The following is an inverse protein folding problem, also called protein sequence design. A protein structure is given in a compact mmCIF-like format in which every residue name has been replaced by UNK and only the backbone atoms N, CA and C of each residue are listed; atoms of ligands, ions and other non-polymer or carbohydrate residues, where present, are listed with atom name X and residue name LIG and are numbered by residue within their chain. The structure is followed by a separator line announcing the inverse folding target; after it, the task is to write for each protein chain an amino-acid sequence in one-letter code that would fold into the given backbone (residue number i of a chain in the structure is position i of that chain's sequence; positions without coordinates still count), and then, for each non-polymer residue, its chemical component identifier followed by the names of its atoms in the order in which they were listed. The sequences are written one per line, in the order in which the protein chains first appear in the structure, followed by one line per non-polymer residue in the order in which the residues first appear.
data_IF_795658454214
#
_entry.id   IF_795658454214
#
_cell.length_a   1.000
_cell.length_b   1.000
_cell.length_c   1.000
_cell.angle_alpha   90.00
_cell.angle_beta   90.00
_cell.angle_gamma   90.00
#
_symmetry.space_group_name_H-M   'P 1'
#
loop_
_entity.id
_entity.type
_entity.pdbx_description
1 polymer ?
#
# COMPACT_ATOMS: atom_id res chain seq x y z
N UNK A 1 5.58 -35.34 33.20
CA UNK A 1 5.55 -34.90 32.01
C UNK A 1 5.48 -33.64 31.98
N UNK A 2 6.49 -32.57 31.71
CA UNK A 2 6.18 -31.61 31.21
C UNK A 2 5.04 -31.01 30.03
N UNK A 3 4.25 -30.12 30.18
CA UNK A 3 3.85 -29.28 28.74
C UNK A 3 4.51 -28.40 28.69
N UNK A 4 5.28 -28.94 27.31
CA UNK A 4 5.97 -27.25 26.61
C UNK A 4 4.85 -26.72 25.92
N UNK A 5 4.80 -25.40 26.62
CA UNK A 5 3.77 -24.67 26.09
C UNK A 5 4.68 -23.74 25.09
N UNK A 6 4.58 -23.61 23.59
CA UNK A 6 5.47 -22.78 23.30
C UNK A 6 4.78 -21.48 23.19
N UNK A 7 5.16 -20.60 23.64
CA UNK A 7 4.85 -19.29 23.76
C UNK A 7 5.15 -18.56 22.08
N UNK A 8 4.01 -18.41 21.52
CA UNK A 8 4.34 -17.83 20.17
C UNK A 8 4.93 -16.25 20.80
N UNK A 9 5.76 -15.69 20.18
CA UNK A 9 6.24 -14.74 20.61
C UNK A 9 5.22 -13.56 19.65
N UNK A 10 4.27 -12.99 20.36
CA UNK A 10 3.32 -12.12 19.93
C UNK A 10 4.64 -10.87 18.78
N UNK A 11 5.28 -10.78 18.96
CA UNK A 11 5.95 -9.57 18.30
C UNK A 11 6.06 -9.34 17.23
N UNK A 12 5.90 -11.19 16.55
CA UNK A 12 5.67 -11.22 15.23
C UNK A 12 4.67 -10.53 14.36
N UNK A 13 3.68 -10.51 14.87
CA UNK A 13 1.97 -10.44 14.22
C UNK A 13 2.95 -8.82 13.68
N UNK A 14 3.42 -7.81 14.33
CA UNK A 14 3.50 -7.20 13.73
C UNK A 14 4.13 -6.38 12.56
N UNK A 15 4.27 -7.33 11.71
CA UNK A 15 4.77 -7.62 10.60
C UNK A 15 3.61 -8.05 9.26
N UNK A 16 2.71 -8.27 9.49
CA UNK A 16 1.23 -8.40 8.99
C UNK A 16 1.04 -7.47 8.69
N UNK A 17 0.62 -6.71 7.29
CA UNK A 17 -0.37 -5.64 7.50
C UNK A 17 -1.32 -5.52 6.69
N UNK A 18 -3.06 -5.21 7.38
CA UNK A 18 -4.18 -5.61 6.62
C UNK A 18 -4.55 -3.95 6.55
N UNK A 19 -4.86 -3.34 5.00
CA UNK A 19 -5.12 -2.19 4.69
C UNK A 19 -6.70 -2.51 4.05
N UNK A 20 -7.89 -1.21 4.13
CA UNK A 20 -8.87 -1.61 3.71
C UNK A 20 -8.71 -0.81 2.82
N UNK A 21 -9.26 -0.83 1.58
CA UNK A 21 -9.10 -0.55 -0.09
C UNK A 21 -10.42 0.75 -0.04
N UNK A 22 -11.16 1.32 0.32
CA UNK A 22 -11.74 2.00 0.34
C UNK A 22 -11.52 3.79 0.75
N UNK A 23 -12.75 4.69 0.65
CA UNK A 23 -13.49 5.58 0.88
C UNK A 23 -14.53 6.13 1.86
N UNK A 24 -14.87 5.17 2.14
CA UNK A 24 -16.08 4.41 3.20
C UNK A 24 -15.82 4.74 4.42
N UNK A 25 -15.98 6.15 5.08
CA UNK A 25 -15.19 6.00 6.05
C UNK A 25 -16.00 5.68 7.39
N UNK A 26 -17.66 5.20 7.73
CA UNK A 26 -18.00 4.52 8.54
C UNK A 26 -17.63 3.05 8.23
N UNK A 27 -17.20 2.70 7.13
CA UNK A 27 -17.10 1.38 7.13
C UNK A 27 -15.23 1.02 7.78
N UNK A 28 -14.88 2.37 7.53
CA UNK A 28 -13.54 2.17 7.89
C UNK A 28 -13.54 2.30 9.62
N UNK A 29 -14.33 2.83 9.75
CA UNK A 29 -14.48 3.50 11.97
C UNK A 29 -14.81 2.11 12.19
N UNK A 30 -15.53 1.33 11.68
CA UNK A 30 -16.16 0.10 12.08
C UNK A 30 -15.23 -0.87 12.69
N UNK A 31 -14.25 -0.90 10.94
CA UNK A 31 -13.30 -1.86 11.29
C UNK A 31 -12.09 -1.88 11.90
N UNK A 32 -11.64 -0.49 12.09
CA UNK A 32 -10.66 0.31 12.79
C UNK A 32 -10.89 0.11 13.98
N UNK A 33 -11.60 0.19 14.72
CA UNK A 33 -11.88 -0.39 16.12
C UNK A 33 -11.98 -1.76 16.60
N UNK A 34 -11.26 -2.07 15.92
CA UNK A 34 -11.10 -3.72 16.14
C UNK A 34 -9.43 -3.61 16.18
N UNK A 35 -8.97 -2.72 16.21
CA UNK A 35 -7.26 -2.77 15.92
C UNK A 35 -6.65 -4.03 15.70
N UNK A 36 -7.23 -4.16 14.67
CA UNK A 36 -6.52 -5.34 13.10
C UNK A 36 -6.24 -4.72 12.12
N UNK A 37 -6.63 -2.96 11.86
CA UNK A 37 -6.13 -2.71 10.38
C UNK A 37 -5.19 -1.45 10.72
N UNK A 38 -4.30 -1.92 9.92
CA UNK A 38 -2.94 -1.02 9.84
C UNK A 38 -3.13 0.36 9.07
N UNK A 39 -3.65 -0.19 8.31
CA UNK A 39 -4.18 1.51 7.27
C UNK A 39 -5.11 1.22 6.47
N UNK A 40 -5.35 2.70 5.35
CA UNK A 40 -6.06 2.65 4.51
C UNK A 40 -5.70 3.32 3.04
N UNK A 41 -5.56 2.78 2.05
CA UNK A 41 -5.81 2.60 0.58
C UNK A 41 -6.93 3.58 0.03
N UNK A 42 -6.50 4.36 -0.75
CA UNK A 42 -7.68 5.21 -1.71
C UNK A 42 -7.45 5.16 -3.25
N UNK A 43 -7.79 5.75 -3.97
CA UNK A 43 -7.54 6.07 -5.17
C UNK A 43 -8.89 7.37 -5.39
N UNK A 44 -8.42 7.74 -6.73
CA UNK A 44 -9.32 9.13 -7.78
C UNK A 44 -11.08 8.30 -7.60
N UNK A 45 -11.20 6.95 -7.89
CA UNK A 45 -12.34 6.40 -8.03
C UNK A 45 -13.47 6.33 -7.22
N UNK A 46 -12.22 5.99 -5.98
CA UNK A 46 -13.19 5.48 -4.75
C UNK A 46 -13.58 6.87 -3.62
N UNK A 47 -12.97 8.32 -3.88
CA UNK A 47 -13.02 9.46 -3.60
C UNK A 47 -14.57 9.90 -4.41
N UNK A 48 -14.18 9.84 -5.55
CA UNK A 48 -15.18 10.01 -6.53
C UNK A 48 -16.90 9.34 -6.44
N UNK A 49 -16.26 8.53 -6.18
CA UNK A 49 -18.07 7.17 -5.54
C UNK A 49 -18.36 8.11 -4.69
N UNK A 50 -17.90 8.33 -3.11
CA UNK A 50 -17.74 8.59 -2.09
C UNK A 50 -18.31 10.12 -2.22
N UNK A 51 -18.71 10.70 -3.17
CA UNK A 51 -18.89 11.84 -3.12
C UNK A 51 -18.44 12.97 -2.68
N UNK A 52 -17.58 13.15 -2.10
CA UNK A 52 -16.63 13.91 -1.08
C UNK A 52 -15.33 14.45 -1.45
N UNK A 53 -15.40 15.67 -0.45
CA UNK A 53 -13.91 16.02 -1.35
C UNK A 53 -12.52 15.42 -0.39
N UNK A 54 -11.65 14.76 -0.75
CA UNK A 54 -10.98 13.71 -0.92
C UNK A 54 -10.01 14.38 0.31
N UNK A 55 -9.39 15.83 0.75
CA UNK A 55 -9.15 15.89 1.66
C UNK A 55 -9.88 15.93 3.24
N UNK A 56 -11.05 16.23 3.11
CA UNK A 56 -12.13 16.21 4.34
C UNK A 56 -12.51 14.59 4.78
N UNK A 57 -12.12 13.46 3.24
CA UNK A 57 -12.20 12.02 3.68
C UNK A 57 -10.65 11.76 4.46
N UNK A 58 -9.78 12.52 3.93
CA UNK A 58 -8.07 12.26 4.73
C UNK A 58 -8.07 12.74 5.74
N UNK A 59 -8.80 14.08 5.97
CA UNK A 59 -8.94 14.30 7.67
C UNK A 59 -9.67 13.52 8.56
N UNK A 60 -10.79 13.16 8.11
CA UNK A 60 -11.23 12.05 9.19
C UNK A 60 -10.78 11.02 9.29
N UNK A 61 -10.20 10.31 8.21
CA UNK A 61 -9.23 9.03 8.94
C UNK A 61 -8.37 9.48 9.62
N UNK A 62 -7.61 10.58 9.85
CA UNK A 62 -6.54 10.96 10.38
C UNK A 62 -7.25 11.12 12.06
N UNK A 63 -8.24 11.45 12.18
CA UNK A 63 -8.73 12.47 13.28
C UNK A 63 -9.34 10.92 13.97
N UNK A 64 -9.84 9.38 12.78
CA UNK A 64 -9.89 8.29 13.92
C UNK A 64 -8.75 7.58 14.32
N UNK A 65 -7.72 8.33 13.91
CA UNK A 65 -6.43 7.48 14.32
C UNK A 65 -5.91 6.81 13.39
N UNK A 66 -6.05 6.82 11.98
CA UNK A 66 -5.35 5.95 11.28
C UNK A 66 -4.33 6.51 10.68
N UNK A 67 -2.83 5.91 11.14
CA UNK A 67 -1.37 6.18 10.77
C UNK A 67 -0.98 6.19 9.51
N UNK A 68 -1.51 5.42 8.53
CA UNK A 68 -1.12 5.13 7.11
C UNK A 68 -2.23 5.10 6.44
N UNK A 69 -2.54 6.10 5.24
CA UNK A 69 -3.08 6.64 4.36
C UNK A 69 -2.49 6.69 3.07
N UNK A 70 -2.23 5.72 2.25
CA UNK A 70 -2.29 5.95 0.49
C UNK A 70 -3.09 7.16 -0.08
N UNK A 71 -2.73 8.07 0.03
CA UNK A 71 -3.35 9.30 -0.74
C UNK A 71 -2.44 8.98 -2.36
N UNK A 72 -3.29 8.86 -3.25
CA UNK A 72 -2.86 8.92 -4.61
C UNK A 72 -2.91 10.28 -5.26
N UNK A 73 -1.78 10.50 -5.84
CA UNK A 73 -1.47 11.73 -7.04
C UNK A 73 -1.45 11.09 -8.60
N UNK A 74 -1.31 12.01 -9.62
CA UNK A 74 -1.85 12.07 -10.85
C UNK A 74 -1.60 12.91 -11.63
N UNK A 75 -0.87 12.92 -13.11
CA UNK A 75 -0.43 13.83 -13.89
C UNK A 75 1.23 13.32 -14.44
N UNK A 76 1.89 14.38 -14.76
CA UNK A 76 3.40 14.24 -14.64
C UNK A 76 4.14 14.63 -13.70
N UNK A 77 5.31 14.19 -13.48
CA UNK A 77 6.52 14.49 -12.76
C UNK A 77 6.05 15.69 -11.37
N UNK A 78 5.86 16.89 -11.97
CA UNK A 78 5.54 18.21 -11.46
C UNK A 78 4.42 18.27 -10.72
N UNK A 79 3.54 17.56 -11.37
CA UNK A 79 1.99 17.82 -10.43
C UNK A 79 1.84 16.88 -9.20
N UNK A 80 2.92 15.16 -9.84
CA UNK A 80 2.88 14.38 -8.85
C UNK A 80 3.59 14.85 -6.98
N UNK A 81 4.68 15.34 -7.62
CA UNK A 81 5.94 16.03 -6.70
C UNK A 81 5.45 16.98 -6.00
N UNK A 82 5.25 17.87 -6.48
CA UNK A 82 3.90 19.15 -5.86
C UNK A 82 2.99 18.60 -4.78
N UNK A 83 2.06 18.17 -5.57
CA UNK A 83 0.82 17.54 -4.60
C UNK A 83 1.26 16.67 -4.10
N UNK A 84 2.22 15.83 -3.78
CA UNK A 84 2.58 14.98 -3.21
C UNK A 84 3.12 15.46 -1.66
N UNK A 85 3.83 16.63 -1.83
CA UNK A 85 4.41 17.77 -0.95
C UNK A 85 3.96 17.66 -0.32
N UNK A 86 2.60 18.59 -0.79
CA UNK A 86 1.52 19.00 -0.51
C UNK A 86 0.77 18.37 0.84
N UNK A 87 0.30 17.73 0.05
CA UNK A 87 -0.62 16.22 1.22
C UNK A 87 0.85 16.02 2.23
N UNK A 88 1.54 15.64 1.84
CA UNK A 88 2.48 15.44 3.18
C UNK A 88 2.34 16.81 4.19
N UNK A 89 2.81 18.08 3.46
CA UNK A 89 2.97 18.65 4.84
C UNK A 89 1.68 19.52 5.63
N UNK A 90 0.78 19.04 4.78
CA UNK A 90 0.08 18.91 5.53
C UNK A 90 -0.87 18.20 6.35
N UNK A 91 -0.66 16.56 5.91
CA UNK A 91 -1.33 15.66 6.74
C UNK A 91 -0.41 14.92 7.57
N UNK A 92 1.04 15.18 7.49
CA UNK A 92 1.88 14.88 8.16
C UNK A 92 2.22 13.37 7.79
N UNK A 93 3.00 12.33 9.04
CA UNK A 93 3.73 11.02 8.80
C UNK A 93 2.49 10.19 8.16
N UNK A 94 1.19 10.36 8.43
CA UNK A 94 0.38 9.42 7.94
C UNK A 94 -0.02 9.43 6.84
N UNK A 95 0.52 10.90 6.12
CA UNK A 95 0.32 10.63 4.46
C UNK A 95 1.40 9.73 3.77
N UNK A 96 0.68 8.54 2.99
CA UNK A 96 1.61 7.66 2.19
C UNK A 96 1.32 7.90 0.89
N UNK A 97 1.81 8.81 -0.42
CA UNK A 97 1.88 9.24 -1.65
C UNK A 97 1.65 8.19 -2.41
N UNK A 98 0.86 7.93 -3.20
CA UNK A 98 0.34 6.64 -4.18
C UNK A 98 1.03 7.60 -5.24
N UNK A 99 1.60 6.56 -6.16
CA UNK A 99 2.04 7.13 -7.57
C UNK A 99 1.76 6.09 -8.34
N UNK A 100 1.62 6.20 -9.80
CA UNK A 100 1.44 4.96 -10.60
C UNK A 100 2.43 4.73 -10.85
N UNK A 101 3.14 3.45 -11.24
CA UNK A 101 4.38 2.87 -11.59
C UNK A 101 4.34 3.47 -13.54
N UNK A 102 5.09 4.79 -13.65
CA UNK A 102 5.17 5.20 -15.23
C UNK A 102 6.33 5.80 -14.53
N UNK A 103 7.26 5.95 -15.65
CA UNK A 103 8.32 7.22 -15.65
C UNK A 103 8.36 8.11 -14.91
N UNK A 104 7.35 8.84 -14.80
CA UNK A 104 7.09 9.99 -14.37
C UNK A 104 6.56 9.98 -12.59
N UNK A 105 6.00 8.52 -12.59
CA UNK A 105 5.48 8.09 -11.35
C UNK A 105 7.08 7.48 -10.23
N UNK A 106 7.88 6.96 -10.78
CA UNK A 106 8.46 6.39 -10.72
C UNK A 106 9.92 7.84 -10.25
N UNK A 107 10.04 8.78 -10.75
CA UNK A 107 10.86 9.79 -10.47
C UNK A 107 10.10 11.09 -9.37
N UNK A 108 8.69 10.82 -9.35
CA UNK A 108 7.95 11.52 -8.38
C UNK A 108 8.64 10.88 -7.19
N UNK A 109 7.97 9.11 -6.87
CA UNK A 109 8.23 8.52 -5.84
C UNK A 109 10.07 8.60 -5.57
N UNK A 110 11.02 8.45 -5.85
CA UNK A 110 12.55 8.92 -6.26
C UNK A 110 12.93 9.96 -5.26
N UNK A 111 12.03 11.15 -5.51
CA UNK A 111 12.07 12.35 -4.98
C UNK A 111 11.21 12.93 -3.41
N UNK A 112 10.52 12.33 -3.39
CA UNK A 112 9.31 12.21 -2.28
C UNK A 112 10.08 11.40 -1.84
N UNK A 113 10.75 9.83 -2.20
CA UNK A 113 11.53 9.31 -0.57
C UNK A 113 12.79 9.56 -0.16
N UNK A 114 13.45 11.22 -1.11
CA UNK A 114 14.64 11.85 -0.52
C UNK A 114 14.13 12.87 0.75
N UNK A 115 13.18 13.29 0.46
CA UNK A 115 12.36 14.12 1.55
C UNK A 115 11.55 13.24 2.57
N UNK A 116 12.34 12.16 2.57
CA UNK A 116 11.41 10.97 3.75
C UNK A 116 10.09 11.12 3.64
N UNK A 117 9.04 11.48 2.40
CA UNK A 117 7.72 10.89 2.47
C UNK A 117 7.44 9.19 1.73
N UNK A 118 6.77 8.65 2.99
CA UNK A 118 6.52 7.64 2.21
C UNK A 118 5.69 7.40 0.83
N UNK A 119 6.07 6.58 0.54
CA UNK A 119 5.09 6.47 -1.26
C UNK A 119 5.30 4.99 -1.24
N UNK A 120 3.92 4.88 -2.28
CA UNK A 120 3.15 3.33 -2.21
C UNK A 120 3.15 3.73 -4.04
N UNK A 121 4.47 3.05 -4.73
CA UNK A 121 3.91 2.66 -6.22
C UNK A 121 3.26 1.80 -6.66
N UNK A 122 2.04 2.18 -7.07
CA UNK A 122 0.76 1.80 -7.45
C UNK A 122 0.51 1.03 -9.04
N UNK A 123 -0.19 0.37 -9.70
CA UNK A 123 -0.08 0.01 -11.05
C UNK A 123 0.98 -0.95 -11.09
N UNK A 124 1.43 -2.49 -10.40
CA UNK A 124 1.88 -3.22 -10.65
C UNK A 124 1.48 -3.83 -11.13
N UNK A 125 2.50 -4.56 -12.30
CA UNK A 125 1.51 -5.75 -13.28
C UNK A 125 2.76 -6.49 -13.78
N UNK A 126 4.25 -6.20 -13.09
CA UNK A 126 5.33 -7.16 -13.38
C UNK A 126 6.44 -7.71 -12.29
N UNK A 127 7.31 -8.20 -11.92
CA UNK A 127 8.24 -8.09 -10.86
C UNK A 127 9.29 -7.31 -11.53
N UNK A 128 9.55 -6.73 -12.80
CA UNK A 128 10.40 -5.27 -13.13
C UNK A 128 9.98 -4.19 -12.50
N UNK A 129 8.78 -3.93 -12.82
CA UNK A 129 8.38 -2.89 -12.23
C UNK A 129 8.65 -2.73 -10.52
N UNK A 130 8.43 -3.89 -9.43
CA UNK A 130 8.48 -3.47 -8.77
C UNK A 130 9.85 -3.54 -8.24
N UNK A 131 11.09 -3.86 -9.34
CA UNK A 131 12.47 -3.84 -8.28
C UNK A 131 12.66 -1.88 -8.88
N UNK A 132 11.78 -1.65 -10.03
CA UNK A 132 12.21 -0.03 -10.14
C UNK A 132 11.60 0.65 -9.43
N UNK A 133 10.50 0.34 -8.66
CA UNK A 133 10.06 0.66 -7.30
C UNK A 133 10.60 1.10 -6.21
N UNK A 134 11.14 -0.45 -5.96
CA UNK A 134 12.20 -0.16 -4.66
C UNK A 134 13.47 0.32 -5.19
N UNK A 135 14.11 0.71 -6.05
CA UNK A 135 14.95 0.98 -6.38
C UNK A 135 14.66 2.53 -6.53
N UNK A 136 13.51 3.20 -6.93
CA UNK A 136 13.33 4.90 -6.56
C UNK A 136 12.88 4.96 -5.13
N UNK A 137 13.15 3.68 -4.05
CA UNK A 137 12.70 4.48 -2.38
C UNK A 137 11.40 4.27 -1.88
N UNK A 138 10.43 3.38 -2.88
CA UNK A 138 9.19 3.14 -2.24
C UNK A 138 9.19 2.37 -1.01
N UNK A 139 7.95 3.05 -0.24
CA UNK A 139 8.06 2.16 1.36
C UNK A 139 6.79 0.74 0.94
N UNK A 140 5.80 1.09 -0.15
CA UNK A 140 4.89 0.05 -0.87
C UNK A 140 5.08 -0.25 -2.49
N UNK A 141 5.03 -1.23 -2.69
CA UNK A 141 4.44 -1.54 -4.11
C UNK A 141 3.25 -1.99 -3.99
N UNK A 142 2.31 -2.10 -4.94
CA UNK A 142 0.87 -2.75 -5.41
C UNK A 142 0.66 -3.55 -6.54
N UNK A 143 1.69 -4.61 -6.30
CA UNK A 143 1.06 -5.73 -7.11
C UNK A 143 -0.65 -5.93 -7.58
N UNK A 144 -1.37 -5.40 -8.69
CA UNK A 144 -2.76 -5.46 -8.99
C UNK A 144 -2.94 -7.37 -9.28
N UNK A 145 -3.18 -7.78 -8.06
CA UNK A 145 -3.41 -9.67 -7.84
C UNK A 145 -4.41 -9.53 -9.11
N UNK A 146 -5.99 -9.12 -8.75
CA UNK A 146 -6.81 -8.99 -9.64
C UNK A 146 -7.23 -8.67 -11.10
N UNK A 147 -6.57 -7.99 -11.27
CA UNK A 147 -6.40 -7.26 -12.48
C UNK A 147 -5.50 -8.20 -13.61
N UNK A 148 -4.96 -9.09 -12.86
CA UNK A 148 -3.76 -9.76 -13.55
C UNK A 148 -4.62 -11.64 -13.76
N UNK A 149 -5.52 -11.06 -13.02
CA UNK A 149 -5.78 -12.63 -13.32
C UNK A 149 -7.39 -12.11 -14.14
N UNK A 150 -7.68 -10.92 -14.24
CA UNK A 150 -8.64 -10.68 -15.29
C UNK A 150 -8.30 -10.89 -16.63
N UNK A 151 -6.56 -11.08 -16.42
CA UNK A 151 -5.95 -10.76 -18.00
C UNK A 151 -5.47 -12.42 -18.27
N UNK A 152 -5.82 -13.68 -17.61
CA UNK A 152 -5.56 -14.73 -17.70
C UNK A 152 -3.92 -15.13 -17.45
N UNK A 153 -3.47 -14.37 -16.30
CA UNK A 153 -1.94 -14.52 -16.09
C UNK A 153 -2.75 -15.06 -13.96
N UNK A 154 -1.18 -14.93 -13.67
CA UNK A 154 -2.23 -14.96 -12.34
C UNK A 154 -1.44 -14.08 -11.00
N UNK A 155 -2.09 -13.66 -10.36
CA UNK A 155 -1.93 -12.22 -9.81
C UNK A 155 -1.20 -13.14 -8.55
N UNK A 156 -0.97 -13.93 -8.03
CA UNK A 156 -0.37 -15.06 -6.85
C UNK A 156 1.05 -15.06 -7.09
N UNK A 157 0.95 -15.39 -8.17
CA UNK A 157 2.54 -15.76 -9.09
C UNK A 157 3.51 -14.35 -8.79
N UNK A 158 2.83 -13.25 -9.56
CA UNK A 158 3.70 -12.37 -9.13
C UNK A 158 3.89 -11.27 -8.08
N UNK A 159 2.68 -11.61 -7.28
CA UNK A 159 3.08 -11.49 -5.41
C UNK A 159 4.48 -12.46 -5.32
N UNK A 160 4.62 -13.73 -5.25
CA UNK A 160 5.41 -14.61 -5.13
C UNK A 160 6.90 -14.08 -5.65
N UNK A 161 6.68 -14.10 -6.71
CA UNK A 161 8.00 -13.72 -7.80
C UNK A 161 8.63 -12.70 -7.48
N UNK A 162 7.70 -11.52 -6.91
CA UNK A 162 8.65 -10.34 -6.50
C UNK A 162 8.77 -10.43 -5.03
N UNK A 163 8.23 -11.10 -4.11
CA UNK A 163 8.76 -11.32 -2.68
C UNK A 163 10.32 -12.31 -2.58
N UNK A 164 10.18 -13.52 -3.65
CA UNK A 164 11.69 -14.14 -4.07
C UNK A 164 12.54 -12.71 -4.03
N UNK A 165 12.33 -12.11 -5.76
CA UNK A 165 13.21 -11.22 -5.76
C UNK A 165 13.67 -10.26 -4.71
N UNK A 166 13.01 -9.81 -3.94
CA UNK A 166 13.01 -8.91 -2.39
C UNK A 166 13.88 -9.53 -1.77
N UNK A 167 13.83 -10.85 -1.21
CA UNK A 167 14.34 -11.97 -0.77
C UNK A 167 15.98 -12.03 -0.87
N UNK A 168 16.09 -12.27 -2.26
CA UNK A 168 17.65 -12.73 -2.69
C UNK A 168 18.08 -11.25 -2.83
N UNK A 169 17.65 -10.38 -2.81
CA UNK A 169 18.42 -9.17 -2.97
C UNK A 169 18.43 -8.24 -1.91
N UNK A 170 17.96 -8.98 -0.57
CA UNK A 170 17.76 -8.03 0.52
C UNK A 170 17.03 -6.90 0.60
N UNK A 171 15.98 -6.87 0.18
CA UNK A 171 15.49 -5.71 0.01
C UNK A 171 14.54 -5.71 1.18
N UNK A 172 14.51 -4.73 1.89
CA UNK A 172 13.73 -4.47 3.10
C UNK A 172 13.30 -3.42 3.18
N UNK A 173 13.43 -2.50 3.09
CA UNK A 173 12.49 -1.05 2.92
C UNK A 173 11.46 -1.32 2.40
N UNK A 174 11.09 -1.81 1.46
CA UNK A 174 9.97 -2.17 0.28
C UNK A 174 9.38 -2.99 0.47
N UNK A 175 7.64 -2.61 0.81
CA UNK A 175 6.75 -4.31 1.26
C UNK A 175 6.18 -4.37 0.16
N UNK A 176 5.37 -5.20 0.33
CA UNK A 176 4.29 -5.50 -1.12
C UNK A 176 2.84 -5.46 -0.42
N UNK A 177 2.41 -4.80 -0.67
CA UNK A 177 0.98 -4.17 -0.47
C UNK A 177 -0.02 -4.52 -1.27
N UNK A 178 -0.41 -6.28 -1.44
CA UNK A 178 -1.40 -6.77 -2.48
C UNK A 178 -2.61 -5.88 -2.87
N UNK A 179 -2.82 -5.84 -4.10
CA UNK A 179 -4.04 -4.53 -4.47
C UNK A 179 -5.13 -5.47 -5.41
N UNK A 180 -5.98 -4.68 -5.72
CA UNK A 180 -7.12 -5.65 -6.45
C UNK A 180 -7.66 -6.73 -6.00
N UNK A 181 -7.48 -7.04 -4.66
CA UNK A 181 -7.73 -8.30 -3.74
C UNK A 181 -9.59 -8.03 -4.04
N UNK A 182 -9.92 -9.53 -4.04
CA UNK A 182 -11.43 -9.68 -4.64
C UNK A 182 -12.06 -9.90 -4.17
N UNK A 183 -11.46 -11.23 -2.93
CA UNK A 183 -12.13 -12.57 -2.40
C UNK A 183 -11.16 -12.89 -0.81
N UNK A 184 -11.74 -13.45 -0.33
CA UNK A 184 -10.79 -14.16 1.08
C UNK A 184 -9.69 -15.09 1.00
N UNK A 185 -10.23 -15.84 -0.41
CA UNK A 185 -8.88 -16.59 -0.91
C UNK A 185 -7.79 -16.13 -1.02
N UNK A 186 -7.67 -15.07 -2.37
CA UNK A 186 -6.91 -13.91 -2.24
C UNK A 186 -6.11 -13.20 -1.26
N UNK A 187 -6.92 -12.90 -0.22
CA UNK A 187 -6.19 -12.30 0.47
C UNK A 187 -5.20 -13.65 1.35
N UNK A 188 -5.54 -14.59 1.73
CA UNK A 188 -4.58 -15.71 2.20
C UNK A 188 -3.65 -16.19 1.37
N UNK A 189 -3.80 -16.24 0.37
CA UNK A 189 -2.74 -16.47 -0.71
C UNK A 189 -1.83 -15.56 -1.18
N UNK A 190 -2.09 -14.22 -1.12
CA UNK A 190 -1.10 -12.86 -1.07
C UNK A 190 -0.49 -12.81 0.24
N UNK A 191 -0.83 -13.13 1.30
CA UNK A 191 0.26 -13.35 2.76
C UNK A 191 0.74 -14.89 2.47
N UNK A 192 0.21 -15.87 2.04
CA UNK A 192 1.16 -16.91 1.60
C UNK A 192 2.41 -17.17 0.68
N UNK A 193 1.96 -15.81 -0.12
CA UNK A 193 3.12 -15.87 -1.19
C UNK A 193 4.46 -14.49 -0.38
N UNK A 194 4.19 -13.90 0.36
CA UNK A 194 4.78 -12.68 0.95
C UNK A 194 4.49 -11.56 1.10
N UNK A 195 3.27 -11.14 0.52
CA UNK A 195 2.41 -9.69 0.97
C UNK A 195 2.15 -9.31 2.21
#
# INVERSE_FOLDING_TARGET
KQKICATIDVHNIDTMKLFLDTADTELIEKYYQTNLIDGVTTNPTLIMKSGRDPEDVYQQLIDLGIDDISMEVVGDFDGMFIEGLRLFRKFGKSATIKVPCTPDGLRACRELARDLVNVNVTLIFSPAQAILAAKAGAKYVSPFVGRVDDNSFDGIDLVDQISDIYSIQNIRKTEILAASVRDVKTVSDSFGAGA
#
